data_IF_893024661051
#
_entry.id   IF_893024661051
#
_cell.length_a   1.000
_cell.length_b   1.000
_cell.length_c   1.000
_cell.angle_alpha   90.00
_cell.angle_beta   90.00
_cell.angle_gamma   90.00
#
_symmetry.space_group_name_H-M   'P 1'
#
loop_
_entity.id
_entity.type
_entity.pdbx_description
1 polymer ?
#
# COMPACT_ATOMS: atom_id res chain seq x y z
N UNK A 1 17.25 7.52 -2.26
CA UNK A 1 18.28 7.19 -1.04
C UNK A 1 19.63 6.33 -1.47
N UNK A 2 20.52 6.18 -1.73
CA UNK A 2 21.33 5.35 -1.94
C UNK A 2 21.65 4.13 -0.78
N UNK A 3 22.10 2.91 -0.93
CA UNK A 3 22.06 2.11 -0.18
C UNK A 3 23.39 1.44 0.10
N UNK A 4 23.94 1.36 1.28
CA UNK A 4 25.23 1.60 1.73
C UNK A 4 25.65 0.18 1.73
N UNK A 5 24.80 -1.13 1.66
CA UNK A 5 25.20 -2.20 1.57
C UNK A 5 23.81 -2.85 2.00
N UNK A 6 23.53 -3.95 1.58
CA UNK A 6 22.53 -5.06 1.88
C UNK A 6 22.42 -5.87 3.18
N UNK A 7 22.95 -5.51 4.13
CA UNK A 7 22.95 -6.02 5.20
C UNK A 7 22.14 -4.98 6.53
N UNK A 8 22.37 -3.68 6.33
CA UNK A 8 21.57 -2.41 7.28
C UNK A 8 19.98 -2.52 7.22
N UNK A 9 19.19 -3.52 7.97
CA UNK A 9 17.86 -3.26 7.76
C UNK A 9 17.73 -1.55 7.89
N UNK A 10 16.96 -1.11 7.60
CA UNK A 10 16.46 0.41 7.75
C UNK A 10 15.28 0.63 8.58
N UNK A 11 15.40 1.31 9.52
CA UNK A 11 13.91 1.41 10.22
C UNK A 11 12.84 2.02 9.15
N UNK A 12 12.89 2.55 7.86
CA UNK A 12 12.97 3.53 7.19
C UNK A 12 12.54 3.03 5.20
N UNK A 13 11.72 2.70 5.31
CA UNK A 13 11.64 1.91 3.70
C UNK A 13 10.47 2.78 3.04
N UNK A 14 11.11 3.06 1.33
CA UNK A 14 9.97 3.93 0.55
C UNK A 14 10.12 3.00 -0.22
N UNK A 15 8.30 2.60 -0.70
CA UNK A 15 7.56 1.74 -1.26
C UNK A 15 6.99 2.11 -2.21
N UNK A 16 6.40 1.49 -3.53
CA UNK A 16 5.84 1.93 -4.21
C UNK A 16 5.05 0.44 -5.21
N UNK A 17 3.35 1.28 -4.71
CA UNK A 17 2.54 0.26 -5.50
C UNK A 17 1.99 0.51 -6.50
N UNK A 18 2.27 -0.68 -7.36
CA UNK A 18 1.71 0.07 -9.19
C UNK A 18 0.28 -0.63 -9.15
N UNK A 19 -0.49 0.07 -9.98
CA UNK A 19 -2.20 -0.42 -10.04
C UNK A 19 -2.34 -0.64 -11.06
N UNK A 20 -2.79 -1.53 -11.71
CA UNK A 20 -3.31 -1.95 -13.13
C UNK A 20 -4.63 -0.69 -13.10
N UNK A 21 -5.26 -0.42 -14.36
CA UNK A 21 -5.89 0.21 -14.71
C UNK A 21 -7.26 -0.22 -14.36
N UNK A 22 -7.32 -1.55 -14.42
CA UNK A 22 -8.63 -2.22 -13.88
C UNK A 22 -8.80 -1.94 -12.30
N UNK A 23 -7.68 -2.40 -11.51
CA UNK A 23 -7.78 -1.94 -9.99
C UNK A 23 -8.34 -0.51 -9.55
N UNK A 24 -7.53 0.50 -10.31
CA UNK A 24 -7.74 1.94 -10.39
C UNK A 24 -9.55 1.73 -10.85
N UNK A 25 -9.91 1.56 -11.77
CA UNK A 25 -11.60 1.73 -12.13
C UNK A 25 -12.25 0.68 -10.96
N UNK A 26 -11.76 0.05 -10.64
CA UNK A 26 -12.66 -0.55 -9.00
C UNK A 26 -12.71 0.06 -8.31
N UNK A 27 -11.50 0.88 -7.44
CA UNK A 27 -11.92 1.46 -6.53
C UNK A 27 -12.29 2.69 -6.70
N UNK A 28 -12.40 3.00 -7.88
CA UNK A 28 -13.24 4.51 -8.58
C UNK A 28 -14.61 3.65 -8.28
N UNK A 29 -15.22 2.34 -8.43
CA UNK A 29 -16.65 2.40 -8.61
C UNK A 29 -17.03 1.78 -7.15
N UNK A 30 -16.01 2.10 -6.26
CA UNK A 30 -16.53 1.56 -4.52
C UNK A 30 -16.00 0.86 -4.24
N UNK A 31 -15.00 -0.34 -4.98
CA UNK A 31 -14.36 -1.38 -4.34
C UNK A 31 -13.51 -1.13 -3.36
N UNK A 32 -13.94 -1.81 -1.66
CA UNK A 32 -12.97 -2.17 -0.80
C UNK A 32 -11.53 -2.07 -1.09
N UNK A 33 -10.68 -1.40 -0.02
CA UNK A 33 -9.18 -0.97 -0.33
C UNK A 33 -8.66 -2.51 0.93
N UNK A 34 -8.05 -2.74 0.98
CA UNK A 34 -7.10 -3.85 2.11
C UNK A 34 -5.49 -3.27 2.27
N UNK A 35 -4.84 -3.71 3.09
CA UNK A 35 -3.74 -3.44 3.28
C UNK A 35 -3.17 -4.17 4.53
N UNK A 36 -1.43 -5.39 3.97
CA UNK A 36 -1.48 -5.86 5.19
C UNK A 36 0.07 -6.72 4.87
N UNK A 37 0.64 -7.07 5.80
CA UNK A 37 1.72 -7.47 5.82
C UNK A 37 2.18 -8.66 6.45
N UNK A 38 2.52 -10.03 5.40
CA UNK A 38 2.49 -11.25 6.25
C UNK A 38 3.80 -11.93 6.08
N UNK A 39 4.55 -11.37 7.21
CA UNK A 39 5.87 -11.54 7.11
C UNK A 39 5.37 -12.90 8.28
N UNK A 40 6.34 -13.50 8.71
CA UNK A 40 6.15 -14.76 9.60
C UNK A 40 5.86 -14.17 10.92
N UNK A 41 7.09 -13.07 11.47
CA UNK A 41 7.44 -12.80 12.46
C UNK A 41 6.51 -11.59 12.66
N UNK A 42 5.76 -11.24 11.90
CA UNK A 42 4.91 -10.25 11.79
C UNK A 42 3.86 -10.14 10.87
N UNK A 43 2.78 -10.61 11.15
CA UNK A 43 1.14 -10.88 10.44
C UNK A 43 0.40 -9.72 10.78
N UNK A 44 -0.30 -8.98 10.04
CA UNK A 44 -0.96 -7.64 10.44
C UNK A 44 -1.69 -7.09 8.83
N UNK A 45 -3.32 -6.95 9.00
CA UNK A 45 -3.96 -6.71 7.89
C UNK A 45 -5.20 -5.59 8.64
N UNK A 46 -5.55 -4.52 8.03
CA UNK A 46 -6.36 -3.65 8.05
C UNK A 46 -7.25 -4.17 6.96
N UNK A 47 -8.55 -4.16 6.94
CA UNK A 47 -9.34 -4.48 6.12
C UNK A 47 -10.89 -4.23 6.73
N UNK A 48 -11.68 -3.20 6.29
CA UNK A 48 -11.11 -2.36 4.93
C UNK A 48 -10.22 -1.38 5.70
N UNK A 49 -9.30 -0.18 4.84
CA UNK A 49 -8.63 1.10 4.96
C UNK A 49 -10.15 1.58 5.10
N UNK A 50 -9.66 2.72 5.98
CA UNK A 50 -11.23 3.44 6.33
C UNK A 50 -11.11 4.51 5.36
N UNK A 51 -12.92 4.70 5.24
CA UNK A 51 -13.18 5.57 3.78
C UNK A 51 -12.25 6.77 3.25
N UNK A 52 -11.93 7.45 4.73
CA UNK A 52 -10.96 8.91 4.32
C UNK A 52 -9.99 8.73 3.75
N UNK A 53 -9.37 7.56 4.23
CA UNK A 53 -7.91 7.32 4.12
C UNK A 53 -8.02 6.83 2.05
N UNK A 54 -8.75 5.38 2.40
CA UNK A 54 -9.17 5.56 0.89
C UNK A 54 -9.26 5.98 -0.35
N UNK A 55 -10.17 7.47 0.06
CA UNK A 55 -10.71 8.26 -0.55
C UNK A 55 -9.49 9.31 -1.14
N UNK A 56 -8.38 9.52 -0.20
CA UNK A 56 -7.65 10.10 -0.54
C UNK A 56 -6.24 9.70 -1.29
N UNK A 57 -6.27 8.60 -1.13
CA UNK A 57 -5.27 7.46 -1.81
C UNK A 57 -5.64 7.84 -2.95
N UNK A 58 -7.00 7.80 -3.47
CA UNK A 58 -7.72 7.67 -4.76
C UNK A 58 -7.81 8.56 -5.29
N UNK A 59 -7.38 9.87 -5.15
CA UNK A 59 -7.20 11.10 -5.71
C UNK A 59 -5.39 11.09 -6.31
N UNK A 60 -4.48 10.21 -5.57
CA UNK A 60 -3.55 10.22 -6.43
C UNK A 60 -3.11 9.80 -7.45
N UNK A 61 -4.21 8.63 -7.88
CA UNK A 61 -4.26 7.82 -9.56
C UNK A 61 -5.20 8.46 -10.63
N UNK A 62 -4.39 8.75 -11.25
CA UNK A 62 -4.56 9.02 -13.00
C UNK A 62 -5.18 8.07 -13.38
#
# INVERSE_FOLDING_TARGET
>A
LERENDEKTSAVHFLRFELTPAMIAALKSGAKLAIGVDHPEYAATLQPVPDATRSALLADLV
#
